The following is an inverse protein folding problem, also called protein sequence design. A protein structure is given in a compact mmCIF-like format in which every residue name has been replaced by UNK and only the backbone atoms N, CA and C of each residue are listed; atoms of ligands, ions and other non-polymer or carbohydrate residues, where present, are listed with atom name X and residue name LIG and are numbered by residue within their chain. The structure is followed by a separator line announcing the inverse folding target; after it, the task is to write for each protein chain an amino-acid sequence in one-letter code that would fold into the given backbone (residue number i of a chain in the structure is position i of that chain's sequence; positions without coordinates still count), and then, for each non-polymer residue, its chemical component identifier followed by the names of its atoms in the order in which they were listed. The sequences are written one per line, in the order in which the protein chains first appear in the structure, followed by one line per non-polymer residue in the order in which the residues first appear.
data_IF_295456001565
#
_entry.id   IF_295456001565
#
_cell.length_a   1.000
_cell.length_b   1.000
_cell.length_c   1.000
_cell.angle_alpha   90.00
_cell.angle_beta   90.00
_cell.angle_gamma   90.00
#
_symmetry.space_group_name_H-M   'P 1'
#
loop_
_entity.id
_entity.type
_entity.pdbx_description
1 polymer ?
#
# COMPACT_ATOMS: atom_id res chain seq x y z
N UNK A 1 6.42 -22.32 -16.88
CA UNK A 1 5.33 -23.18 -17.54
C UNK A 1 4.23 -23.06 -16.98
N UNK A 2 3.00 -22.63 -17.82
CA UNK A 2 1.65 -22.42 -17.47
C UNK A 2 1.24 -21.81 -16.27
N UNK A 3 1.99 -20.40 -16.14
CA UNK A 3 1.60 -19.38 -15.21
C UNK A 3 -0.52 -18.74 -15.26
N UNK A 4 -0.59 -18.53 -16.93
CA UNK A 4 -1.69 -18.36 -17.84
C UNK A 4 -3.22 -19.39 -17.57
N UNK A 5 -2.27 -20.71 -16.91
CA UNK A 5 -3.55 -21.87 -16.79
C UNK A 5 -4.97 -21.47 -16.22
N UNK A 6 -5.90 -21.07 -17.01
CA UNK A 6 -7.28 -21.48 -16.33
C UNK A 6 -8.16 -20.17 -15.79
N UNK A 7 -7.49 -19.09 -15.20
CA UNK A 7 -8.30 -17.95 -14.40
C UNK A 7 -7.99 -16.73 -15.10
N UNK A 8 -7.97 -16.34 -16.36
CA UNK A 8 -7.46 -14.97 -16.89
C UNK A 8 -6.27 -14.64 -16.69
N UNK A 9 -6.08 -13.15 -16.91
CA UNK A 9 -4.89 -11.93 -16.04
C UNK A 9 -5.04 -12.68 -15.00
N UNK A 10 -3.60 -13.38 -14.37
CA UNK A 10 -3.33 -13.66 -13.28
C UNK A 10 -3.64 -12.90 -11.75
N UNK A 11 -3.60 -12.82 -10.88
CA UNK A 11 -3.91 -11.48 -10.23
C UNK A 11 -2.55 -10.74 -10.13
N UNK A 12 -1.14 -11.62 -10.21
CA UNK A 12 -0.39 -10.96 -10.38
C UNK A 12 0.15 -10.00 -11.18
N UNK A 13 -0.55 -10.06 -12.81
CA UNK A 13 -0.19 -9.24 -13.38
C UNK A 13 -1.40 -8.21 -13.79
N UNK A 14 -2.49 -8.50 -13.30
CA UNK A 14 -3.48 -7.04 -12.64
C UNK A 14 -2.87 -6.34 -11.56
N UNK A 15 -1.75 -6.77 -10.23
CA UNK A 15 -2.10 -6.20 -9.74
C UNK A 15 -0.70 -4.63 -10.40
N UNK A 16 0.36 -5.64 -11.23
CA UNK A 16 1.44 -5.39 -11.53
C UNK A 16 1.26 -3.68 -12.43
N UNK A 17 -0.03 -3.78 -13.35
CA UNK A 17 -0.76 -3.11 -14.34
C UNK A 17 -1.02 -1.96 -13.66
N UNK A 18 -1.79 -2.39 -12.58
CA UNK A 18 -2.12 -1.22 -11.59
C UNK A 18 -1.01 -0.41 -11.03
N UNK A 19 -0.34 -0.63 -10.16
CA UNK A 19 0.83 -0.45 -10.02
C UNK A 19 1.54 0.56 -10.62
N UNK A 20 1.93 0.47 -11.79
CA UNK A 20 2.59 0.94 -13.24
C UNK A 20 1.68 1.73 -13.70
N UNK A 21 0.31 1.85 -14.17
CA UNK A 21 -0.58 2.43 -14.32
C UNK A 21 -0.82 3.77 -13.08
N UNK A 22 -0.76 3.71 -11.98
CA UNK A 22 -0.38 4.68 -10.66
C UNK A 22 0.61 5.23 -10.74
N UNK A 23 1.63 4.98 -10.80
CA UNK A 23 3.29 4.87 -11.10
C UNK A 23 3.20 6.11 -11.94
N UNK A 24 2.64 5.71 -13.54
CA UNK A 24 3.22 7.11 -14.62
C UNK A 24 1.89 8.02 -14.28
N UNK A 25 0.99 8.01 -13.76
CA UNK A 25 -0.34 9.20 -13.08
C UNK A 25 -0.11 10.00 -12.41
N UNK A 26 0.74 9.87 -11.47
CA UNK A 26 1.00 10.30 -10.19
C UNK A 26 2.05 10.34 -9.55
N UNK A 27 3.48 9.89 -10.36
CA UNK A 27 5.15 10.17 -10.12
C UNK A 27 5.15 12.07 -10.51
N UNK A 28 5.80 12.41 -9.04
CA UNK A 28 5.95 13.86 -9.58
C UNK A 28 7.61 13.71 -10.44
N UNK A 29 8.07 12.87 -10.48
CA UNK A 29 9.28 12.99 -11.74
C UNK A 29 8.82 11.88 -12.45
N UNK A 30 7.99 11.93 -13.62
CA UNK A 30 8.06 10.96 -14.56
C UNK A 30 9.55 11.48 -15.55
N UNK A 31 9.53 9.73 -15.78
CA UNK A 31 10.69 9.33 -16.67
C UNK A 31 10.22 9.84 -17.75
N UNK A 32 10.88 10.12 -19.21
CA UNK A 32 11.37 11.05 -20.51
C UNK A 32 10.12 10.02 -21.09
N UNK A 33 9.77 9.36 -21.07
CA UNK A 33 8.58 8.47 -21.80
C UNK A 33 7.25 8.39 -20.96
N UNK A 34 7.11 9.14 -19.91
CA UNK A 34 5.59 9.67 -19.60
C UNK A 34 4.90 10.17 -19.78
N UNK A 35 4.13 9.72 -20.47
CA UNK A 35 2.44 10.29 -21.10
C UNK A 35 2.02 11.78 -20.15
N UNK A 36 2.07 10.84 -18.92
CA UNK A 36 1.22 11.95 -17.97
C UNK A 36 2.38 12.94 -16.99
N UNK A 37 2.80 14.15 -17.08
CA UNK A 37 3.19 14.76 -17.12
C UNK A 37 3.39 15.26 -16.00
N UNK A 38 3.07 14.45 -14.66
CA UNK A 38 3.46 14.77 -13.51
C UNK A 38 1.85 15.18 -12.38
N UNK A 39 1.71 15.73 -11.56
CA UNK A 39 0.43 15.67 -10.70
C UNK A 39 -0.71 17.11 -11.33
N UNK A 40 0.08 18.06 -11.93
CA UNK A 40 -0.73 19.14 -11.78
C UNK A 40 -1.59 18.88 -13.17
N UNK A 41 -1.23 18.85 -14.29
CA UNK A 41 -1.76 17.96 -15.65
C UNK A 41 -3.06 16.79 -15.29
N UNK A 42 -2.37 15.93 -14.31
CA UNK A 42 -3.63 14.79 -13.73
C UNK A 42 -4.59 15.26 -13.09
N UNK A 43 -4.68 16.28 -12.68
CA UNK A 43 -5.29 17.36 -11.37
C UNK A 43 -6.80 17.86 -12.70
N UNK A 44 -6.24 18.24 -13.49
CA UNK A 44 -6.99 19.20 -14.65
C UNK A 44 -7.72 18.42 -15.48
N UNK A 45 -7.71 17.06 -15.79
CA UNK A 45 -8.49 16.10 -16.35
C UNK A 45 -9.90 16.06 -15.84
N UNK A 46 -11.04 15.92 -16.90
CA UNK A 46 -12.29 15.55 -16.83
C UNK A 46 -12.25 14.21 -17.22
N UNK A 47 -13.47 13.65 -16.35
CA UNK A 47 -13.69 12.30 -16.35
C UNK A 47 -13.58 11.61 -18.01
N UNK A 48 -13.49 12.47 -19.56
CA UNK A 48 -13.25 11.94 -20.46
C UNK A 48 -11.88 11.74 -20.85
N UNK A 49 -11.21 12.72 -20.51
CA UNK A 49 -10.38 12.49 -20.56
C UNK A 49 -9.20 11.90 -19.66
N UNK A 50 -9.56 11.66 -18.44
CA UNK A 50 -9.18 10.67 -17.63
C UNK A 50 -9.45 9.51 -18.06
N UNK A 51 -10.63 8.69 -18.78
CA UNK A 51 -11.05 8.09 -19.66
C UNK A 51 -9.89 7.42 -21.00
N UNK A 52 -9.66 8.43 -21.12
CA UNK A 52 -8.21 8.59 -22.69
C UNK A 52 -7.29 7.71 -21.83
N UNK A 53 -6.65 9.32 -20.59
CA UNK A 53 -5.33 8.32 -20.28
C UNK A 53 -5.42 7.01 -20.06
N UNK A 54 -6.76 6.64 -18.86
CA UNK A 54 -6.83 5.23 -18.49
C UNK A 54 -6.16 3.86 -19.59
N UNK A 55 -6.88 4.23 -20.69
CA UNK A 55 -6.96 3.59 -21.79
C UNK A 55 -5.65 3.80 -22.76
N UNK A 56 -4.87 4.93 -22.48
CA UNK A 56 -3.24 4.85 -22.90
C UNK A 56 -2.40 4.12 -22.29
N UNK A 57 -2.30 3.90 -20.96
CA UNK A 57 -1.34 3.77 -20.06
C UNK A 57 -1.77 2.14 -20.08
N UNK A 58 -2.97 1.77 -20.15
CA UNK A 58 -3.44 -0.04 -20.06
C UNK A 58 -2.83 -0.63 -21.74
N UNK A 59 -3.46 0.13 -22.65
CA UNK A 59 -2.44 -0.11 -23.58
C UNK A 59 -0.90 -0.43 -23.70
N UNK A 60 -0.33 0.57 -23.28
CA UNK A 60 0.93 0.99 -23.37
C UNK A 60 1.59 -0.27 -22.70
N UNK A 61 0.86 -0.68 -21.59
CA UNK A 61 1.55 -1.36 -20.37
C UNK A 61 1.28 -2.94 -21.13
N UNK A 62 0.38 -3.26 -21.71
CA UNK A 62 -0.49 -4.23 -22.61
C UNK A 62 0.95 -4.27 -23.73
N UNK A 63 1.12 -3.63 -24.35
CA UNK A 63 1.99 -3.66 -25.50
C UNK A 63 3.98 -4.02 -25.26
N UNK A 64 3.56 -3.67 -24.03
CA UNK A 64 5.59 -3.54 -23.45
C UNK A 64 5.62 -4.95 -22.81
N UNK A 65 4.54 -5.26 -21.99
CA UNK A 65 4.80 -6.79 -20.83
C UNK A 65 3.45 -8.14 -21.51
N UNK A 66 2.82 -7.96 -22.22
CA UNK A 66 1.53 -8.53 -22.44
C UNK A 66 2.06 -9.57 -23.79
N UNK A 67 2.50 -10.79 -23.94
CA UNK A 67 2.31 -10.98 -25.03
C UNK A 67 1.06 -11.70 -26.02
N UNK A 68 0.08 -11.07 -25.31
CA UNK A 68 -1.06 -12.29 -25.88
C UNK A 68 -1.95 -11.42 -26.36
N UNK A 69 -2.68 -11.43 -28.05
CA UNK A 69 -3.69 -10.75 -28.83
C UNK A 69 -4.80 -12.14 -28.93
N UNK A 70 -5.89 -11.89 -27.91
CA UNK A 70 -6.99 -13.35 -28.27
C UNK A 70 -7.86 -12.13 -27.62
N UNK A 71 -9.05 -12.32 -28.07
CA UNK A 71 -10.08 -12.01 -27.90
C UNK A 71 -10.82 -11.98 -26.80
N UNK A 72 -10.55 -13.04 -25.65
CA UNK A 72 -10.34 -12.74 -24.12
C UNK A 72 -9.52 -11.92 -23.87
N UNK A 73 -8.75 -11.91 -24.36
CA UNK A 73 -7.42 -10.72 -23.45
C UNK A 73 -7.98 -9.42 -23.76
N UNK A 74 -8.48 -9.38 -25.17
CA UNK A 74 -9.15 -8.22 -25.28
C UNK A 74 -10.39 -7.30 -24.36
N UNK A 75 -11.31 -8.34 -24.35
CA UNK A 75 -11.87 -8.31 -23.20
C UNK A 75 -11.42 -7.79 -21.84
N UNK A 76 -10.63 -8.71 -20.93
CA UNK A 76 -10.59 -8.29 -20.14
C UNK A 76 -9.28 -7.33 -19.75
N UNK A 77 -8.85 -6.27 -21.19
CA UNK A 77 -8.24 -5.26 -20.97
C UNK A 77 -9.17 -4.10 -21.07
N UNK A 78 -9.91 -4.30 -21.71
CA UNK A 78 -11.51 -3.32 -21.58
C UNK A 78 -12.23 -3.11 -20.53
N UNK A 79 -12.22 -4.39 -19.29
CA UNK A 79 -12.20 -4.30 -18.06
C UNK A 79 -11.69 -3.47 -17.17
N UNK A 80 -10.22 -4.15 -17.54
CA UNK A 80 -9.18 -3.12 -16.92
C UNK A 80 -9.26 -2.04 -17.05
N UNK A 81 -9.54 -0.97 -18.25
CA UNK A 81 -9.78 0.73 -18.39
C UNK A 81 -10.15 1.23 -17.68
N UNK A 82 -11.66 0.16 -17.91
CA UNK A 82 -12.61 0.66 -16.90
C UNK A 82 -12.32 1.00 -15.39
N UNK A 83 -11.77 -0.31 -15.07
CA UNK A 83 -11.05 -0.03 -13.21
C UNK A 83 -10.27 0.88 -13.36
N UNK A 84 -9.32 0.62 -14.00
CA UNK A 84 -8.14 2.27 -14.07
C UNK A 84 -9.33 3.36 -13.62
N UNK A 85 -9.21 4.14 -15.30
CA UNK A 85 -10.21 5.17 -14.96
C UNK A 85 -11.27 5.44 -13.79
N UNK A 86 -12.13 4.55 -13.36
CA UNK A 86 -12.70 4.67 -12.10
C UNK A 86 -12.25 4.96 -10.97
N UNK A 87 -10.88 4.54 -10.87
CA UNK A 87 -9.38 4.61 -9.95
C UNK A 87 -8.90 5.90 -9.38
N UNK A 88 -8.32 6.17 -11.33
CA UNK A 88 -7.97 7.50 -11.57
C UNK A 88 -8.85 8.69 -11.07
N UNK A 89 -10.18 8.41 -11.64
CA UNK A 89 -10.97 9.70 -11.53
C UNK A 89 -11.33 9.42 -9.32
N UNK A 90 -11.42 8.63 -9.00
CA UNK A 90 -11.25 8.40 -7.41
C UNK A 90 -9.65 9.42 -6.80
N UNK A 91 -8.53 9.01 -7.38
CA UNK A 91 -7.65 9.86 -6.80
C UNK A 91 -7.42 11.01 -7.41
N UNK A 92 -7.78 11.72 -8.38
CA UNK A 92 -8.16 13.00 -8.47
C UNK A 92 -8.58 13.51 -7.63
N UNK A 93 -10.11 13.34 -7.87
CA UNK A 93 -10.76 13.78 -6.38
C UNK A 93 -10.26 13.71 -5.11
N UNK A 94 -9.62 12.72 -4.40
CA UNK A 94 -8.69 12.80 -3.36
C UNK A 94 -7.57 13.86 -3.35
N UNK A 95 -6.71 13.90 -4.40
CA UNK A 95 -5.97 14.71 -4.62
C UNK A 95 -6.21 16.71 -4.60
N UNK A 96 -7.50 17.01 -4.94
CA UNK A 96 -7.86 18.24 -5.26
C UNK A 96 -8.46 19.02 -3.87
N UNK A 97 -8.83 17.33 -3.29
CA UNK A 97 -8.85 18.32 -1.74
C UNK A 97 -8.16 18.12 -0.41
N UNK A 98 -7.14 17.31 -0.81
CA UNK A 98 -5.88 16.58 0.24
C UNK A 98 -4.66 17.64 0.16
N UNK A 99 -4.16 18.34 1.25
CA UNK A 99 -3.07 18.70 1.26
C UNK A 99 -1.81 18.06 1.04
N UNK A 100 -1.81 16.53 1.20
CA UNK A 100 -0.98 15.55 0.91
C UNK A 100 -0.96 15.26 -0.40
N UNK A 101 0.21 15.27 -1.19
CA UNK A 101 0.27 15.31 -2.58
C UNK A 101 1.40 14.36 -2.63
N UNK A 102 1.52 13.28 -3.79
CA UNK A 102 2.69 12.41 -4.22
C UNK A 102 3.73 12.90 -4.46
N UNK A 103 4.62 12.97 -3.28
CA UNK A 103 6.46 13.19 -3.30
C UNK A 103 6.93 12.04 -4.33
N UNK A 104 7.24 10.90 -3.96
CA UNK A 104 7.49 9.73 -4.96
C UNK A 104 6.74 8.42 -4.58
N UNK A 105 6.40 7.66 -6.08
CA UNK A 105 6.20 6.87 -6.20
C UNK A 105 7.22 5.53 -6.59
N UNK A 106 6.61 4.60 -6.04
CA UNK A 106 7.82 3.17 -6.45
C UNK A 106 9.44 3.48 -5.37
N UNK A 107 9.18 4.40 -4.51
CA UNK A 107 10.26 4.68 -3.75
C UNK A 107 11.13 3.33 -3.03
N UNK A 108 12.53 3.42 -3.40
CA UNK A 108 12.83 2.11 -3.08
C UNK A 108 13.34 2.89 -1.60
N UNK A 109 14.33 2.05 -0.47
CA UNK A 109 14.47 1.71 0.41
C UNK A 109 15.60 0.79 0.97
N UNK A 110 17.27 1.40 0.71
CA UNK A 110 17.84 0.67 1.23
C UNK A 110 18.54 0.32 0.44
N UNK A 111 18.10 0.32 -0.87
CA UNK A 111 18.86 0.16 -2.17
C UNK A 111 18.93 0.78 -3.30
N UNK A 112 19.81 0.86 -4.56
CA UNK A 112 19.48 1.89 -5.19
C UNK A 112 19.95 3.45 -5.25
N UNK A 113 19.88 3.75 -6.99
CA UNK A 113 20.60 5.19 -6.68
C UNK A 113 20.31 6.39 -5.79
N UNK A 114 18.92 6.02 -6.20
CA UNK A 114 17.83 7.15 -5.73
C UNK A 114 16.41 6.46 -4.81
N UNK A 115 17.56 5.43 -3.85
CA UNK A 115 17.12 5.01 -2.21
C UNK A 115 16.83 5.99 -1.42
N UNK A 116 16.04 5.62 -0.73
CA UNK A 116 15.63 6.40 1.15
C UNK A 116 16.86 5.33 1.49
N UNK A 117 17.83 6.07 2.20
CA UNK A 117 18.36 5.07 3.35
C UNK A 117 17.35 4.23 4.16
N UNK A 118 17.66 2.98 4.12
CA UNK A 118 17.21 1.56 4.72
C UNK A 118 17.91 1.62 6.33
N UNK A 119 17.01 1.55 7.18
CA UNK A 119 17.21 1.51 8.37
C UNK A 119 18.23 0.08 8.83
N UNK A 120 18.76 0.63 9.47
CA UNK A 120 19.98 -0.72 10.17
C UNK A 120 19.90 -0.66 11.17
N UNK A 121 19.89 -2.38 11.79
CA UNK A 121 19.84 -2.56 13.11
C UNK A 121 20.79 -3.45 13.44
N UNK A 122 21.73 -3.16 14.48
CA UNK A 122 22.72 -3.59 15.21
C UNK A 122 21.78 -4.85 16.36
N UNK A 123 23.18 -5.84 15.74
CA UNK A 123 22.89 -7.01 16.68
C UNK A 123 23.54 -7.14 18.05
N UNK A 124 23.38 -7.80 18.58
CA UNK A 124 24.33 -8.42 19.82
C UNK A 124 26.00 -8.61 19.40
N UNK A 125 26.31 -8.98 18.66
CA UNK A 125 27.23 -9.76 18.35
C UNK A 125 28.12 -8.71 17.27
N UNK A 126 27.67 -7.75 16.50
CA UNK A 126 27.88 -6.76 16.20
C UNK A 126 27.65 -7.02 14.61
N UNK A 127 26.89 -7.90 14.29
CA UNK A 127 26.55 -7.92 12.99
C UNK A 127 25.16 -6.80 12.74
N UNK A 128 24.84 -7.62 11.41
CA UNK A 128 23.39 -5.42 11.07
C UNK A 128 22.46 -6.28 10.13
N UNK A 129 21.29 -5.95 10.33
CA UNK A 129 20.23 -6.03 9.73
C UNK A 129 19.70 -4.93 8.57
N UNK A 130 20.00 -4.84 7.74
CA UNK A 130 19.49 -3.92 6.55
C UNK A 130 17.84 -3.64 6.15
N UNK A 131 17.21 -3.05 6.45
CA UNK A 131 15.37 -2.94 5.73
C UNK A 131 15.90 -2.40 4.27
N UNK A 132 15.25 -3.38 3.40
CA UNK A 132 15.25 -3.08 2.10
C UNK A 132 13.77 -3.43 1.42
N UNK A 133 13.17 -2.02 0.46
CA UNK A 133 11.76 -2.48 0.15
C UNK A 133 11.44 -1.45 -1.12
N UNK A 134 10.35 -1.44 -1.45
CA UNK A 134 9.96 -0.19 -2.39
C UNK A 134 8.06 -0.05 -1.74
N UNK A 135 7.98 1.32 -1.34
CA UNK A 135 7.04 2.30 -1.09
C UNK A 135 6.09 2.37 -2.14
N UNK A 136 4.92 1.56 -2.51
CA UNK A 136 4.34 2.22 -3.79
C UNK A 136 3.80 3.56 -3.77
N UNK A 137 3.79 4.17 -2.69
CA UNK A 137 3.31 5.61 -2.79
C UNK A 137 3.55 6.58 -1.19
N UNK A 138 4.55 7.41 -1.45
CA UNK A 138 4.55 8.25 -0.06
C UNK A 138 4.36 9.62 -1.08
N UNK A 139 3.27 10.27 0.04
CA UNK A 139 2.88 11.61 0.19
C UNK A 139 3.99 12.64 1.37
N UNK A 140 3.47 13.65 0.97
CA UNK A 140 4.04 15.06 1.83
C UNK A 140 3.28 16.07 2.00
N UNK A 141 2.44 16.07 2.79
CA UNK A 141 2.71 18.04 3.69
C UNK A 141 3.40 18.65 3.84
N UNK A 142 3.37 20.24 3.53
CA UNK A 142 4.34 20.95 4.66
C UNK A 142 3.23 22.20 4.59
N UNK A 143 3.16 22.26 6.36
CA UNK A 143 2.49 23.02 6.86
C UNK A 143 3.33 24.31 6.54
N UNK A 144 2.59 25.80 6.99
CA UNK A 144 2.74 27.19 6.71
C UNK A 144 3.98 27.26 7.80
N UNK A 145 3.89 26.44 8.94
CA UNK A 145 5.00 26.73 9.82
C UNK A 145 6.32 25.62 9.61
N UNK A 146 6.21 25.46 7.98
CA UNK A 146 7.43 24.51 7.71
C UNK A 146 7.61 23.40 8.01
N UNK A 147 6.93 22.54 8.96
CA UNK A 147 6.32 21.13 9.63
C UNK A 147 5.89 20.07 8.50
N UNK A 148 6.40 19.32 7.87
CA UNK A 148 6.75 18.08 7.12
C UNK A 148 5.91 17.11 7.38
N UNK A 149 5.20 16.34 6.83
CA UNK A 149 4.30 15.11 7.24
C UNK A 149 4.31 14.64 6.00
N UNK A 150 4.58 13.24 6.39
CA UNK A 150 4.85 12.16 5.45
C UNK A 150 3.69 10.71 5.32
N UNK A 151 2.94 10.33 4.51
CA UNK A 151 2.23 9.04 4.63
C UNK A 151 2.55 8.40 3.49
N UNK A 152 2.67 7.09 3.64
CA UNK A 152 2.56 5.91 3.24
C UNK A 152 1.40 5.08 2.33
N UNK A 153 1.14 5.23 1.31
CA UNK A 153 0.17 4.46 0.62
C UNK A 153 0.49 3.28 -0.04
N UNK A 154 -0.09 2.16 0.26
CA UNK A 154 -0.11 1.16 -0.66
C UNK A 154 -1.27 0.86 -1.66
N UNK A 155 -1.29 -0.26 -2.19
CA UNK A 155 -2.31 -0.30 -3.56
C UNK A 155 -2.80 -1.86 -3.32
N UNK A 156 -3.98 -2.20 -2.52
CA UNK A 156 -4.28 -3.55 -2.89
C UNK A 156 -5.17 -3.73 -3.15
N UNK A 157 -5.60 -5.20 -4.01
CA UNK A 157 -6.12 -5.78 -5.15
C UNK A 157 -6.98 -6.55 -4.14
N UNK A 158 -7.13 -6.96 -2.54
CA UNK A 158 -7.74 -7.77 -1.98
C UNK A 158 -8.35 -6.84 -1.10
N UNK A 159 -9.10 -7.65 0.09
CA UNK A 159 -9.90 -7.17 1.26
C UNK A 159 -8.95 -7.24 2.61
N UNK A 160 -7.65 -7.52 1.89
CA UNK A 160 -6.83 -7.24 3.85
C UNK A 160 -6.96 -6.09 4.35
N UNK A 161 -6.95 -5.73 5.43
CA UNK A 161 -7.36 -4.68 6.32
C UNK A 161 -5.50 -4.87 7.13
N UNK A 162 -5.71 -3.28 7.77
CA UNK A 162 -4.07 -3.25 9.06
C UNK A 162 -4.63 -3.72 10.15
N UNK A 163 -4.01 -4.02 10.72
CA UNK A 163 -4.78 -5.40 12.06
C UNK A 163 -2.88 -5.38 12.98
N UNK A 164 -3.22 -4.43 13.90
CA UNK A 164 -2.41 -4.03 15.11
C UNK A 164 -2.06 -5.26 16.00
N UNK A 165 -2.63 -6.61 16.04
CA UNK A 165 -2.66 -7.45 16.85
C UNK A 165 -1.30 -8.24 15.82
N UNK A 166 -2.13 -8.37 14.55
CA UNK A 166 -0.70 -9.22 13.17
C UNK A 166 0.47 -8.21 13.27
N UNK A 167 0.66 -7.09 13.41
CA UNK A 167 1.40 -6.50 13.29
C UNK A 167 2.46 -6.80 14.99
N UNK A 168 1.58 -6.50 16.08
CA UNK A 168 2.06 -6.90 17.14
C UNK A 168 2.99 -8.35 17.58
N UNK A 169 2.60 -9.27 16.26
CA UNK A 169 2.90 -10.54 15.94
C UNK A 169 3.93 -10.97 14.92
N UNK A 170 4.36 -9.22 14.45
CA UNK A 170 5.57 -9.33 13.27
C UNK A 170 4.66 -9.71 12.12
N UNK A 171 3.56 -9.78 11.83
CA UNK A 171 2.75 -9.51 10.50
C UNK A 171 2.33 -8.39 9.89
N UNK A 172 2.06 -8.26 8.90
CA UNK A 172 1.59 -7.33 8.34
C UNK A 172 2.93 -6.02 8.86
N UNK A 173 4.18 -5.99 9.06
CA UNK A 173 4.73 -4.78 9.72
C UNK A 173 4.78 -3.92 8.56
N UNK A 174 5.41 -4.26 6.84
CA UNK A 174 5.73 -3.43 6.04
C UNK A 174 5.48 -1.94 6.08
N UNK A 175 4.54 -1.90 5.93
CA UNK A 175 4.16 0.17 5.59
C UNK A 175 4.51 0.47 7.34
N UNK A 176 4.30 0.23 8.37
CA UNK A 176 5.35 0.95 9.62
C UNK A 176 6.35 0.96 9.27
N UNK A 177 7.22 -0.09 9.42
CA UNK A 177 8.65 -0.06 8.89
C UNK A 177 8.83 0.95 7.63
N UNK A 178 7.94 0.90 6.20
CA UNK A 178 8.50 1.89 5.85
C UNK A 178 8.00 3.28 6.18
N UNK A 179 6.93 3.82 6.88
CA UNK A 179 7.00 5.15 7.31
C UNK A 179 7.98 5.29 8.33
N UNK A 180 8.85 4.45 8.88
CA UNK A 180 9.61 4.83 10.00
C UNK A 180 11.01 5.04 9.32
N UNK A 181 11.05 4.48 8.55
CA UNK A 181 12.56 5.14 7.27
C UNK A 181 12.33 5.85 6.97
N UNK A 182 11.21 6.26 6.05
CA UNK A 182 11.22 7.88 5.88
C UNK A 182 11.37 8.76 6.89
N UNK A 183 10.64 8.63 8.16
CA UNK A 183 10.83 9.44 8.86
C UNK A 183 11.87 9.85 9.92
N UNK A 184 12.85 9.03 9.98
CA UNK A 184 14.20 8.40 10.49
C UNK A 184 14.93 8.99 9.76
N UNK A 185 14.87 9.15 8.21
CA UNK A 185 15.95 9.81 7.43
C UNK A 185 16.20 11.20 7.88
N UNK A 186 18.05 11.43 7.82
CA UNK A 186 18.39 12.40 8.81
C UNK A 186 19.02 13.05 7.24
N UNK A 187 19.67 12.72 5.85
CA UNK A 187 20.06 13.22 5.27
C UNK A 187 19.32 13.06 3.97
N UNK A 188 18.46 12.92 3.76
CA UNK A 188 17.56 12.89 2.22
C UNK A 188 16.09 13.62 2.28
N UNK A 189 15.32 13.24 1.44
CA UNK A 189 14.16 13.85 0.86
C UNK A 189 13.40 14.08 2.00
N UNK A 190 12.77 13.23 3.05
CA UNK A 190 12.39 13.09 4.00
C UNK A 190 12.73 13.67 5.40
N UNK A 191 13.77 14.21 5.54
CA UNK A 191 14.76 14.67 6.31
C UNK A 191 13.53 15.50 7.28
N UNK A 192 13.43 14.99 9.11
CA UNK A 192 12.80 16.14 9.90
C UNK A 192 11.31 15.83 9.24
N UNK A 193 10.57 14.86 8.73
CA UNK A 193 9.32 14.21 8.80
C UNK A 193 8.85 13.83 9.15
N UNK A 194 7.23 14.15 9.84
CA UNK A 194 6.47 13.87 11.18
C UNK A 194 5.68 12.48 10.77
N UNK A 195 5.42 11.25 11.32
CA UNK A 195 4.34 10.45 10.56
C UNK A 195 3.38 10.73 10.67
N UNK A 196 2.47 11.16 9.37
CA UNK A 196 1.15 11.04 9.03
C UNK A 196 0.32 9.99 9.16
N UNK A 197 0.52 8.58 8.54
CA UNK A 197 0.06 8.11 9.22
C UNK A 197 0.44 6.62 7.59
N UNK A 198 -0.18 5.19 7.61
CA UNK A 198 -0.11 4.58 6.44
C UNK A 198 -1.74 4.05 5.86
N UNK A 199 -1.66 3.92 4.54
CA UNK A 199 -3.30 3.67 4.05
C UNK A 199 -3.01 2.64 3.10
N UNK A 200 -3.82 1.61 3.23
CA UNK A 200 -4.11 0.41 2.13
C UNK A 200 -5.80 0.87 1.89
N UNK A 201 -5.21 1.46 0.07
CA UNK A 201 -6.40 1.69 -0.84
C UNK A 201 -6.72 0.17 -1.27
N UNK A 202 -8.16 -0.12 -1.30
CA UNK A 202 -8.78 -1.33 -1.75
C UNK A 202 -8.87 -1.13 -3.34
N UNK A 203 -8.09 -1.25 -4.07
CA UNK A 203 -8.22 -0.87 -5.62
C UNK A 203 -9.06 -1.35 -6.37
N UNK A 204 -9.38 -2.73 -6.16
CA UNK A 204 -10.77 -3.49 -6.54
C UNK A 204 -11.55 -3.54 -5.99
N UNK A 205 -12.28 -2.97 -5.45
CA UNK A 205 -13.87 -2.76 -4.08
C UNK A 205 -14.69 -3.90 -5.42
N UNK A 206 -14.88 -4.76 -4.58
CA UNK A 206 -16.66 -5.96 -4.65
C UNK A 206 -17.49 -4.82 -4.94
N UNK A 207 -18.03 -5.00 -6.20
CA UNK A 207 -19.78 -4.33 -6.37
C UNK A 207 -20.47 -4.46 -4.67
N UNK A 208 -20.93 -3.35 -4.32
CA UNK A 208 -22.27 -3.05 -3.22
C UNK A 208 -23.61 -3.57 -3.31
N UNK A 209 -23.75 -3.86 -4.49
CA UNK A 209 -24.88 -3.65 -5.03
C UNK A 209 -25.25 -4.94 -5.96
N UNK A 210 -26.38 -5.71 -5.69
CA UNK A 210 -26.84 -6.85 -6.92
C UNK A 210 -27.52 -6.60 -8.10
N UNK A 211 -27.21 -5.33 -8.20
CA UNK A 211 -27.90 -4.69 -9.60
C UNK A 211 -26.75 -4.18 -10.41
N UNK A 212 -26.87 -5.07 -11.37
CA UNK A 212 -25.59 -4.63 -12.20
C UNK A 212 -25.46 -3.49 -13.07
N UNK A 213 -26.91 -2.68 -13.30
CA UNK A 213 -26.43 -1.27 -13.75
C UNK A 213 -25.92 -0.49 -12.88
N UNK A 214 -26.29 -0.33 -11.61
CA UNK A 214 -25.82 0.28 -10.40
C UNK A 214 -24.43 -0.24 -9.97
N UNK A 215 -24.50 -1.33 -9.92
CA UNK A 215 -22.96 -1.85 -9.57
C UNK A 215 -21.41 -0.79 -10.46
N UNK A 216 -21.97 -0.65 -11.92
CA UNK A 216 -20.64 0.10 -12.37
C UNK A 216 -20.46 1.59 -12.22
N UNK A 217 -21.61 2.01 -10.96
CA UNK A 217 -21.72 4.00 -11.31
C UNK A 217 -21.28 3.91 -9.47
N UNK A 218 -21.59 2.99 -8.63
CA UNK A 218 -21.43 2.70 -6.79
C UNK A 218 -19.78 2.42 -6.74
N UNK A 219 -19.11 2.37 -7.55
CA UNK A 219 -17.76 2.08 -6.94
C UNK A 219 -17.00 2.98 -5.72
N UNK A 220 -17.37 2.32 -4.27
CA UNK A 220 -16.98 3.20 -3.50
C UNK A 220 -15.56 2.78 -2.82
N UNK A 221 -14.36 3.06 -3.25
CA UNK A 221 -12.99 2.82 -2.53
C UNK A 221 -12.99 2.69 -0.98
N UNK A 222 -12.44 1.53 -0.71
CA UNK A 222 -12.47 1.57 0.73
C UNK A 222 -10.83 1.54 1.66
N UNK A 223 -10.82 3.05 2.14
CA UNK A 223 -9.31 3.03 2.83
C UNK A 223 -9.17 2.70 4.09
N UNK A 224 -8.34 1.89 4.55
CA UNK A 224 -7.92 1.37 5.80
C UNK A 224 -6.51 1.41 6.06
N UNK A 225 -6.33 1.60 7.35
CA UNK A 225 -4.66 1.91 7.91
C UNK A 225 -4.82 2.14 9.22
N UNK A 226 -3.88 3.31 9.72
CA UNK A 226 -3.45 3.95 11.31
C UNK A 226 -3.05 5.39 10.44
N UNK A 227 -3.96 6.60 10.83
CA UNK A 227 -3.80 7.76 10.90
C UNK A 227 -3.21 8.37 12.13
N UNK A 228 -2.24 9.59 12.35
CA UNK A 228 -2.23 10.00 13.13
C UNK A 228 -3.04 10.80 13.89
N UNK A 229 -3.61 10.68 15.18
CA UNK A 229 -4.60 11.07 16.13
C UNK A 229 -4.37 12.40 16.57
N UNK A 230 -4.23 14.03 15.08
CA UNK A 230 -4.49 14.86 14.88
C UNK A 230 -5.50 15.64 14.23
N UNK A 231 -6.50 16.68 14.79
CA UNK A 231 -7.15 16.81 13.87
C UNK A 231 -6.62 17.69 12.59
N UNK A 232 -5.58 18.23 12.65
CA UNK A 232 -5.04 18.81 11.17
C UNK A 232 -4.54 17.96 10.37
N UNK A 233 -4.00 17.13 10.76
CA UNK A 233 -4.17 15.72 9.89
C UNK A 233 -4.90 15.39 9.16
N UNK A 234 -6.18 15.55 9.83
CA UNK A 234 -7.56 14.99 9.09
C UNK A 234 -7.94 15.97 8.17
N UNK A 235 -7.97 16.89 8.78
CA UNK A 235 -8.40 17.94 7.66
C UNK A 235 -7.33 17.93 6.43
N UNK A 236 -6.36 18.09 6.69
CA UNK A 236 -5.35 17.76 5.58
C UNK A 236 -5.51 16.73 4.63
N UNK A 237 -6.24 15.90 4.92
CA UNK A 237 -6.42 14.42 4.26
C UNK A 237 -7.78 14.30 3.79
N UNK A 238 -8.51 14.73 4.01
CA UNK A 238 -10.14 14.67 3.85
C UNK A 238 -10.49 16.07 4.28
N UNK A 239 -10.58 17.40 3.51
CA UNK A 239 -10.84 18.83 4.14
C UNK A 239 -12.22 18.80 4.04
N UNK A 240 -13.53 17.87 3.28
CA UNK A 240 -14.21 17.95 3.58
C UNK A 240 -15.20 17.50 4.44
N UNK A 241 -14.45 16.73 5.59
CA UNK A 241 -14.51 16.34 6.79
C UNK A 241 -15.42 14.55 6.26
N UNK A 242 -15.85 14.50 4.89
CA UNK A 242 -16.36 13.29 5.05
C UNK A 242 -16.30 11.67 5.46
N UNK A 243 -14.69 11.54 5.56
CA UNK A 243 -14.26 10.20 5.80
C UNK A 243 -13.90 9.46 4.48
N UNK A 244 -14.30 10.01 3.28
CA UNK A 244 -14.04 9.71 2.44
C UNK A 244 -12.24 9.26 2.00
N UNK A 245 -11.62 9.84 2.56
CA UNK A 245 -9.96 9.79 2.31
C UNK A 245 -9.73 9.38 3.42
N UNK A 246 -10.08 8.58 4.52
CA UNK A 246 -9.87 8.54 6.07
C UNK A 246 -10.16 7.03 6.29
N UNK A 247 -9.10 6.48 7.13
CA UNK A 247 -9.72 4.73 7.49
C UNK A 247 -10.98 4.93 8.23
N UNK A 248 -11.49 5.95 8.70
CA UNK A 248 -12.45 6.05 9.50
C UNK A 248 -13.25 7.10 8.72
N UNK A 249 -14.96 6.92 9.63
CA UNK A 249 -15.82 7.94 9.20
C UNK A 249 -16.22 9.07 10.17
N UNK A 250 -16.68 9.58 9.89
CA UNK A 250 -17.35 10.77 11.29
C UNK A 250 -18.68 10.75 11.60
N UNK A 251 -18.80 10.83 12.46
CA UNK A 251 -20.19 10.81 13.07
C UNK A 251 -20.24 12.42 14.37
N UNK A 252 -21.63 12.87 13.83
CA UNK A 252 -21.83 14.55 14.50
C UNK A 252 -20.68 15.55 14.57
N UNK A 253 -19.32 15.44 13.19
CA UNK A 253 -18.66 16.28 13.40
C UNK A 253 -17.49 15.68 14.17
N UNK A 254 -17.32 14.59 14.71
CA UNK A 254 -16.24 14.30 15.14
C UNK A 254 -16.01 12.80 14.83
N UNK A 255 -14.33 13.02 14.42
CA UNK A 255 -13.90 10.90 14.24
C UNK A 255 -15.25 9.96 14.93
N UNK A 256 -15.39 9.00 14.30
CA UNK A 256 -15.86 7.83 14.76
C UNK A 256 -15.42 7.06 15.45
N UNK A 257 -15.95 6.84 17.34
CA UNK A 257 -15.67 5.85 18.38
C UNK A 257 -15.43 4.77 17.80
N UNK A 258 -16.06 4.30 17.45
CA UNK A 258 -15.67 2.54 16.95
C UNK A 258 -14.41 2.19 16.17
N UNK A 259 -14.20 3.25 15.72
CA UNK A 259 -12.75 2.99 14.83
C UNK A 259 -11.27 3.64 15.56
N UNK A 260 -11.60 4.03 16.15
CA UNK A 260 -10.31 4.27 17.57
C UNK A 260 -9.12 3.67 16.97
N UNK A 261 -9.15 2.39 16.90
CA UNK A 261 -8.00 1.44 16.27
C UNK A 261 -7.49 2.09 15.16
N UNK A 262 -7.88 2.81 14.05
CA UNK A 262 -8.12 3.41 12.98
C UNK A 262 -7.02 4.69 13.09
N UNK A 263 -6.60 4.88 14.57
CA UNK A 263 -6.01 6.34 15.04
C UNK A 263 -4.96 5.91 15.87
N UNK A 264 -3.53 6.59 15.89
CA UNK A 264 -2.46 6.49 17.11
C UNK A 264 -2.05 7.98 17.03
N UNK A 265 -1.87 8.25 18.29
CA UNK A 265 -1.15 9.38 18.84
C UNK A 265 0.28 9.34 18.90
N UNK A 266 1.73 10.43 18.75
CA UNK A 266 2.49 9.89 18.52
C UNK A 266 2.86 9.01 19.73
N UNK A 267 2.48 9.06 20.89
CA UNK A 267 2.97 8.21 22.04
C UNK A 267 2.88 6.49 21.72
N UNK A 268 1.38 6.22 21.08
CA UNK A 268 1.24 4.76 20.64
C UNK A 268 2.09 4.53 19.18
N UNK A 269 2.63 6.07 18.43
CA UNK A 269 3.17 5.27 16.72
C UNK A 269 4.81 5.24 17.65
N UNK A 270 5.45 5.70 18.39
CA UNK A 270 6.65 5.40 19.14
C UNK A 270 6.68 3.87 19.92
N UNK A 271 5.86 4.12 20.46
CA UNK A 271 5.65 2.25 21.20
C UNK A 271 5.77 1.21 19.67
N UNK A 272 4.76 1.63 18.87
CA UNK A 272 4.69 0.65 17.84
C UNK A 272 6.27 0.45 16.91
N UNK A 273 6.73 1.45 16.65
CA UNK A 273 8.33 1.68 16.14
C UNK A 273 9.08 0.99 16.97
N UNK A 274 9.04 1.32 18.05
CA UNK A 274 9.91 0.70 19.20
C UNK A 274 10.06 -1.12 19.48
N UNK A 275 8.97 -1.18 19.29
CA UNK A 275 8.50 -2.98 19.20
C UNK A 275 8.62 -3.42 17.53
N UNK A 276 8.84 -2.58 16.80
CA UNK A 276 8.77 -3.11 15.62
C UNK A 276 10.74 -3.59 15.33
N UNK A 277 11.30 -2.19 16.09
CA UNK A 277 12.53 -2.29 15.91
C UNK A 277 13.43 -3.50 16.47
N UNK A 278 12.86 -3.89 17.99
CA UNK A 278 12.88 -5.17 18.90
C UNK A 278 12.55 -6.45 17.92
N UNK A 279 11.29 -6.49 17.19
CA UNK A 279 10.74 -7.61 16.50
C UNK A 279 11.86 -8.13 15.33
N UNK A 280 12.20 -6.92 14.41
CA UNK A 280 13.24 -7.02 13.47
C UNK A 280 14.48 -7.37 13.99
N UNK A 281 15.25 -6.75 15.19
CA UNK A 281 16.48 -7.26 15.80
C UNK A 281 16.39 -8.67 16.00
N UNK A 282 15.10 -9.06 17.00
CA UNK A 282 15.17 -10.46 17.14
C UNK A 282 15.10 -11.29 15.98
N UNK A 283 14.38 -11.29 14.88
CA UNK A 283 14.47 -11.99 13.59
C UNK A 283 15.64 -12.16 12.60
N UNK A 284 16.49 -10.88 12.96
CA UNK A 284 17.66 -10.74 12.33
C UNK A 284 18.52 -11.54 13.11
N UNK A 285 18.66 -11.83 14.63
CA UNK A 285 19.71 -12.38 15.73
C UNK A 285 19.42 -14.34 15.57
N UNK A 286 17.95 -14.51 15.31
CA UNK A 286 17.78 -15.62 15.32
C UNK A 286 17.63 -16.19 13.42
N UNK A 287 18.10 -15.48 12.86
CA UNK A 287 18.25 -16.18 11.57
C UNK A 287 20.18 -16.22 10.95
N UNK A 288 20.62 -15.33 11.79
CA UNK A 288 22.35 -15.52 11.73
C UNK A 288 22.26 -16.88 13.06
N UNK A 289 21.95 -16.87 13.61
CA UNK A 289 21.78 -17.87 14.72
C UNK A 289 21.56 -19.55 14.17
N UNK A 290 20.50 -19.43 12.87
CA UNK A 290 20.64 -20.22 11.99
C UNK A 290 19.07 -21.30 12.25
N UNK A 291 18.18 -19.94 12.96
CA UNK A 291 17.34 -20.71 13.94
C UNK A 291 15.72 -20.73 12.60
N UNK A 292 15.99 -22.12 12.06
CA UNK A 292 15.04 -22.19 10.75
C UNK A 292 13.76 -22.65 11.37
N UNK A 293 13.55 -23.19 12.65
CA UNK A 293 12.17 -23.51 12.62
C UNK A 293 10.94 -23.49 12.23
N UNK A 294 10.22 -24.19 11.31
CA UNK A 294 8.77 -24.06 11.33
C UNK A 294 7.81 -24.09 12.34
N UNK A 295 7.60 -22.58 13.05
CA UNK A 295 6.78 -22.45 14.39
C UNK A 295 5.54 -21.66 13.54
N UNK A 296 4.64 -21.97 12.94
CA UNK A 296 3.76 -20.76 12.28
C UNK A 296 2.59 -20.11 13.27
N UNK A 297 2.80 -18.84 13.25
CA UNK A 297 1.95 -18.10 14.15
C UNK A 297 0.33 -18.56 13.90
N UNK A 298 -0.47 -19.51 14.99
CA UNK A 298 -1.43 -20.11 14.91
C UNK A 298 -2.46 -18.75 15.82
N UNK A 299 -2.62 -17.48 15.00
CA UNK A 299 -3.46 -16.72 15.47
C UNK A 299 -4.97 -17.27 15.82
N UNK A 300 -5.33 -17.34 16.78
CA UNK A 300 -7.04 -18.44 17.07
C UNK A 300 -8.06 -18.38 15.76
N UNK A 301 -9.17 -18.72 15.93
CA UNK A 301 -9.86 -19.21 15.25
C UNK A 301 -9.95 -18.86 13.84
N UNK A 302 -9.54 -19.19 12.15
CA UNK A 302 -9.44 -18.51 11.49
C UNK A 302 -8.30 -18.38 10.41
N UNK A 303 -6.88 -18.27 10.88
CA UNK A 303 -6.02 -17.90 10.44
C UNK A 303 -4.68 -18.49 10.75
N UNK A 304 -4.57 -19.97 10.01
CA UNK A 304 -3.25 -20.50 9.91
C UNK A 304 -2.73 -20.01 8.26
N UNK A 305 -1.61 -19.20 8.67
CA UNK A 305 -0.61 -19.04 7.23
C UNK A 305 0.02 -19.97 6.81
N UNK A 306 -0.18 -21.64 7.41
CA UNK A 306 0.38 -22.30 6.29
C UNK A 306 -0.40 -22.86 5.47
N UNK A 307 -2.16 -22.51 5.27
CA UNK A 307 -2.85 -22.60 4.36
C UNK A 307 -2.39 -21.96 2.80
N UNK A 308 -1.64 -20.94 2.70
CA UNK A 308 -1.06 -20.09 1.78
C UNK A 308 0.37 -20.80 1.68
N UNK A 309 1.05 -21.09 2.58
CA UNK A 309 2.70 -21.78 2.15
C UNK A 309 2.87 -23.01 1.11
N UNK A 310 4.19 -22.53 0.26
CA UNK A 310 4.04 -23.63 -0.12
C UNK A 310 4.44 -24.80 -0.32
N UNK A 311 5.33 -25.09 1.34
CA UNK A 311 5.79 -26.02 1.59
C UNK A 311 4.65 -26.65 2.41
N UNK A 312 3.47 -26.49 2.66
CA UNK A 312 2.80 -27.11 3.23
C UNK A 312 2.29 -28.51 3.25
N UNK A 313 2.89 -29.00 1.38
CA UNK A 313 2.55 -30.83 1.86
C UNK A 313 4.30 -31.27 1.47
N UNK A 314 4.70 -30.09 1.95
CA UNK A 314 6.45 -30.99 1.99
C UNK A 314 7.20 -30.95 3.59
N UNK A 315 6.76 -30.00 3.87
CA UNK A 315 7.06 -29.74 5.87
C UNK A 315 6.24 -30.52 6.48
N UNK A 316 7.33 -31.91 7.41
CA UNK A 316 6.51 -33.03 8.65
C UNK A 316 5.92 -31.97 9.54
N UNK A 317 4.18 -32.24 9.16
CA UNK A 317 3.63 -31.25 10.38
C UNK A 317 3.79 -31.90 11.56
N UNK A 318 3.73 -31.91 12.81
CA UNK A 318 3.09 -32.54 14.04
C UNK A 318 2.16 -33.27 14.08
N UNK A 319 1.10 -32.71 13.10
CA UNK A 319 -0.37 -33.07 13.06
C UNK A 319 -0.78 -34.15 11.79
N UNK A 320 0.56 -34.64 11.42
CA UNK A 320 0.66 -35.50 10.21
C UNK A 320 0.26 -37.01 10.52
N UNK A 321 -0.90 -37.82 10.76
CA UNK A 321 -0.90 -39.10 10.93
C UNK A 321 -0.53 -40.19 10.53
N UNK A 322 0.59 -39.73 9.51
CA UNK A 322 1.46 -40.61 8.86
C UNK A 322 3.02 -40.95 9.98
N UNK A 323 3.24 -39.93 10.76
CA UNK A 323 4.21 -39.69 11.51
C UNK A 323 4.44 -40.42 12.91
N UNK A 324 3.24 -40.86 13.89
CA UNK A 324 3.32 -41.52 14.57
C UNK A 324 3.63 -42.79 14.56
#
# INVERSE_FOLDING_TARGET
RDVLGSRGLGDVYKRQLMHWVLQMALDPHPDVDNPCAGLAPFLELDDEAMAGLASLLVDEYAKRYLPEDTARFAYLLSRLKKSMTSLLCYLRDEQKQSCFHPAACELRIGSGEDAVPGQVYHLSDGRTVQLVGTVDRADEWVEENGTRWVRVVDYKTGTKKLNLKEVYCGLDCQMLLYLFSLTRDKSGRFTGAEPAGVLYLLADPAPKTTNRQQAQQDVQYELDGLVRDEQKVFDAMDADETGRYLPFGYRNGVPSPSQKDKRADIAKLNRIQLHLDDLVTQMGQQLYDGQIAAEPLVAGAGRNPCVWCCLLYTSPSPRDPKTS
#
